data_IF_792899058347
#
_entry.id   IF_792899058347
#
_cell.length_a   1.000
_cell.length_b   1.000
_cell.length_c   1.000
_cell.angle_alpha   90.00
_cell.angle_beta   90.00
_cell.angle_gamma   90.00
#
_symmetry.space_group_name_H-M   'P 1'
#
loop_
_entity.id
_entity.type
_entity.pdbx_description
1 polymer ?
#
# COMPACT_ATOMS: atom_id res chain seq x y z
N UNK A 1 7.98 -4.55 10.54
CA UNK A 1 7.48 -3.60 11.67
C UNK A 1 6.74 -2.08 11.17
N UNK A 2 5.44 -1.67 10.77
CA UNK A 2 5.18 -0.72 10.16
C UNK A 2 4.51 0.30 11.35
N UNK A 3 5.16 1.52 10.30
CA UNK A 3 5.33 2.96 11.96
C UNK A 3 4.12 3.89 10.21
N UNK A 4 3.26 4.20 10.98
CA UNK A 4 2.33 5.50 9.92
C UNK A 4 2.53 6.55 11.04
N UNK A 5 3.38 7.79 10.92
CA UNK A 5 3.96 9.42 11.32
C UNK A 5 3.03 10.19 10.61
N UNK A 6 2.09 10.53 11.02
CA UNK A 6 1.63 12.05 10.07
C UNK A 6 1.79 13.20 10.82
N UNK A 7 3.14 13.85 10.96
CA UNK A 7 3.52 14.67 10.89
C UNK A 7 3.77 15.03 12.55
N UNK A 8 3.90 14.11 13.52
CA UNK A 8 3.74 14.39 15.10
C UNK A 8 2.35 14.60 15.73
N UNK A 9 1.28 14.72 14.89
CA UNK A 9 -0.18 15.23 15.16
C UNK A 9 -0.81 12.98 15.41
N UNK A 10 -0.49 12.07 14.45
CA UNK A 10 -0.89 10.78 14.88
C UNK A 10 0.10 10.22 14.75
N UNK A 11 0.35 8.72 15.43
CA UNK A 11 0.80 7.79 15.03
C UNK A 11 0.54 6.63 15.34
N UNK A 12 0.26 5.66 14.68
CA UNK A 12 0.43 3.81 14.90
C UNK A 12 1.07 3.11 14.28
N UNK A 13 1.25 2.03 15.10
CA UNK A 13 2.32 1.32 15.01
C UNK A 13 1.71 -0.40 15.05
N UNK A 14 1.98 -1.01 13.99
CA UNK A 14 1.40 -2.31 13.95
C UNK A 14 2.60 -3.66 14.15
N UNK A 15 2.81 -4.04 14.58
CA UNK A 15 4.00 -5.38 14.75
C UNK A 15 3.42 -6.67 14.02
N UNK A 16 4.68 -7.38 14.27
CA UNK A 16 4.50 -8.66 13.26
C UNK A 16 4.91 -8.68 11.49
N UNK A 17 4.33 -9.93 11.36
CA UNK A 17 4.63 -9.86 9.73
C UNK A 17 2.79 -9.84 9.43
N UNK A 18 2.86 -8.90 8.21
CA UNK A 18 1.28 -9.06 7.92
C UNK A 18 1.09 -9.09 6.47
N UNK A 19 2.32 -8.56 5.62
CA UNK A 19 3.00 -8.59 4.37
C UNK A 19 3.80 -9.87 4.06
N UNK A 20 3.21 -10.31 2.83
CA UNK A 20 4.30 -10.84 2.11
C UNK A 20 4.77 -10.36 1.03
N UNK A 21 5.55 -11.12 0.19
CA UNK A 21 6.05 -10.53 -1.06
C UNK A 21 5.16 -11.00 -2.06
N UNK A 22 4.41 -11.64 -2.16
CA UNK A 22 3.26 -12.11 -3.26
C UNK A 22 2.03 -11.01 -2.93
N UNK A 23 1.81 -10.14 -1.71
CA UNK A 23 0.98 -9.02 -1.46
C UNK A 23 1.40 -7.97 -2.12
N UNK A 24 3.10 -7.53 -2.32
CA UNK A 24 4.20 -6.87 -2.83
C UNK A 24 3.49 -7.09 -4.28
N UNK A 25 3.85 -8.30 -4.43
CA UNK A 25 4.20 -8.20 -5.89
C UNK A 25 2.79 -7.58 -6.88
N UNK A 26 1.57 -8.50 -6.42
CA UNK A 26 -0.10 -8.06 -7.01
C UNK A 26 0.09 -6.17 -6.86
N UNK A 27 0.04 -5.68 -5.55
CA UNK A 27 0.21 -4.14 -5.03
C UNK A 27 1.16 -3.37 -6.38
N UNK A 28 2.38 -3.98 -7.04
CA UNK A 28 2.83 -3.45 -7.70
C UNK A 28 2.65 -3.53 -9.11
N UNK A 29 1.52 -4.43 -9.37
CA UNK A 29 1.16 -4.43 -10.76
C UNK A 29 0.08 -3.74 -10.75
N UNK A 30 -0.57 -3.88 -9.49
CA UNK A 30 -1.98 -2.58 -9.63
C UNK A 30 -2.13 -1.50 -9.69
N UNK A 31 -0.51 -0.66 -9.13
CA UNK A 31 0.09 0.67 -8.84
C UNK A 31 0.52 0.84 -10.89
N UNK A 32 0.68 -0.25 -11.45
CA UNK A 32 1.33 -0.09 -12.86
C UNK A 32 0.11 0.24 -13.59
N UNK A 33 -1.02 -0.16 -13.21
CA UNK A 33 -2.16 -0.15 -14.02
C UNK A 33 -2.34 1.04 -13.55
N UNK A 34 -2.62 1.50 -12.25
CA UNK A 34 -3.27 3.10 -11.55
C UNK A 34 -2.72 3.75 -12.19
N UNK A 35 -0.98 3.91 -12.79
CA UNK A 35 -0.47 5.20 -12.85
C UNK A 35 -0.85 5.25 -14.91
N UNK A 36 -1.30 4.06 -15.41
CA UNK A 36 -1.41 4.15 -16.87
C UNK A 36 -2.92 4.14 -17.14
N UNK A 37 -4.03 4.23 -16.11
CA UNK A 37 -5.48 4.59 -16.39
C UNK A 37 -5.58 4.87 -15.48
N UNK A 38 -6.43 6.12 -15.40
CA UNK A 38 -7.62 6.72 -14.61
C UNK A 38 -8.31 6.14 -14.40
N UNK A 39 -8.94 6.17 -12.76
CA UNK A 39 -10.15 5.72 -12.40
C UNK A 39 -9.86 4.20 -11.93
N UNK A 40 -8.49 3.45 -12.35
CA UNK A 40 -8.19 2.30 -11.41
C UNK A 40 -7.96 2.36 -9.88
N UNK A 41 -7.78 1.30 -9.37
CA UNK A 41 -7.61 0.77 -7.53
C UNK A 41 -6.29 0.33 -7.81
N UNK A 42 -5.49 0.60 -6.70
CA UNK A 42 -4.58 -0.59 -5.86
C UNK A 42 -4.82 -0.82 -4.81
N UNK A 43 -4.83 -1.91 -4.29
CA UNK A 43 -4.78 -2.61 -2.86
C UNK A 43 -3.63 -3.52 -2.17
N UNK A 44 -3.03 -2.72 -1.13
CA UNK A 44 -2.35 -3.18 -0.51
C UNK A 44 -2.48 -3.87 0.70
N UNK A 45 -2.96 -5.21 0.67
CA UNK A 45 -3.89 -5.77 1.98
C UNK A 45 -3.10 -6.88 2.84
N UNK A 46 -3.25 -7.03 4.14
CA UNK A 46 -2.18 -7.92 4.92
C UNK A 46 -3.29 -8.91 4.69
N UNK A 47 -2.21 -10.62 5.06
CA UNK A 47 -3.25 -11.61 5.57
C UNK A 47 -4.06 -11.51 7.02
N UNK A 48 -5.26 -10.50 7.08
CA UNK A 48 -5.69 -10.04 8.29
C UNK A 48 -6.21 -8.56 7.88
N UNK A 49 -7.23 -8.65 9.04
CA UNK A 49 -7.36 -6.99 9.22
C UNK A 49 -6.20 -5.78 9.87
N UNK A 50 -5.02 -5.99 10.45
CA UNK A 50 -3.83 -5.20 10.65
C UNK A 50 -3.81 -4.12 9.92
N UNK A 51 -3.60 -4.42 8.38
CA UNK A 51 -3.24 -3.06 7.57
C UNK A 51 -3.89 -3.28 5.82
N UNK A 52 -4.26 -2.47 5.80
CA UNK A 52 -4.96 -2.09 4.27
C UNK A 52 -4.76 -0.84 4.10
N UNK A 53 -4.45 -0.72 2.81
CA UNK A 53 -3.48 0.55 1.85
C UNK A 53 -4.63 0.18 1.09
N UNK A 54 -5.37 1.03 0.20
CA UNK A 54 -6.38 1.39 -0.93
C UNK A 54 -5.50 2.69 -1.82
N UNK A 55 -5.53 2.62 -2.84
CA UNK A 55 -5.12 3.78 -3.43
C UNK A 55 -6.06 4.06 -5.03
N UNK A 56 -6.80 4.51 -5.08
CA UNK A 56 -7.98 5.35 -5.90
C UNK A 56 -7.32 6.60 -6.73
N UNK A 57 -7.62 6.40 -8.48
CA UNK A 57 -6.96 7.22 -9.14
C UNK A 57 -8.29 8.02 -9.63
N UNK A 58 -7.91 9.52 -9.28
CA UNK A 58 -9.05 10.12 -9.98
C UNK A 58 -8.46 10.61 -11.92
N UNK A 59 -10.02 10.93 -12.49
CA UNK A 59 -9.91 11.59 -13.63
C UNK A 59 -8.61 13.05 -13.60
N UNK A 60 -8.38 13.25 -12.30
CA UNK A 60 -7.79 15.20 -12.24
C UNK A 60 -6.33 14.81 -11.98
N UNK A 61 -6.02 13.77 -12.32
CA UNK A 61 -4.56 13.74 -11.39
C UNK A 61 -4.00 13.20 -9.78
N UNK A 62 -5.14 13.47 -8.94
CA UNK A 62 -5.00 13.08 -8.04
C UNK A 62 -4.72 11.48 -7.44
N UNK A 63 -4.60 10.74 -6.20
CA UNK A 63 -4.71 9.69 -5.61
C UNK A 63 -5.26 10.18 -4.25
N UNK A 64 -6.69 9.31 -4.18
CA UNK A 64 -7.01 9.17 -2.90
C UNK A 64 -6.62 7.76 -2.16
N UNK A 65 -5.46 8.55 -1.18
CA UNK A 65 -5.14 7.13 -0.39
C UNK A 65 -5.94 6.60 1.12
N UNK A 66 -6.40 5.68 1.13
CA UNK A 66 -7.16 5.05 2.23
C UNK A 66 -6.26 4.36 2.89
N UNK A 67 -5.60 4.54 4.33
CA UNK A 67 -5.51 3.52 4.99
C UNK A 67 -5.52 3.03 6.41
N UNK A 68 -5.90 1.83 6.69
CA UNK A 68 -6.44 1.29 8.04
C UNK A 68 -5.73 0.11 8.39
N UNK A 69 -5.74 0.48 9.93
CA UNK A 69 -4.82 -0.56 11.04
C UNK A 69 -5.38 -0.81 11.45
N UNK A 70 -5.34 -2.02 12.40
CA UNK A 70 -5.83 -2.62 13.25
C UNK A 70 -4.69 -3.35 14.08
N UNK A 71 -4.35 -2.63 15.15
CA UNK A 71 -3.14 -3.09 16.19
C UNK A 71 -3.77 -4.43 16.79
N UNK A 72 -4.77 -4.07 17.20
CA UNK A 72 -5.79 -5.00 17.36
C UNK A 72 -7.45 -5.11 17.07
N UNK A 73 -7.86 -6.46 16.72
CA UNK A 73 -9.02 -7.03 15.97
C UNK A 73 -9.84 -6.51 16.90
N UNK A 74 -10.11 -6.53 18.16
CA UNK A 74 -10.91 -6.58 19.34
C UNK A 74 -11.37 -4.75 19.65
N UNK A 75 -10.17 -4.41 19.88
CA UNK A 75 -10.13 -2.54 20.10
C UNK A 75 -9.70 -1.64 19.45
N UNK A 76 -9.12 -1.78 18.57
CA UNK A 76 -8.61 -0.21 17.85
C UNK A 76 -8.06 -0.73 16.45
N UNK A 77 -9.21 0.14 15.33
CA UNK A 77 -8.83 0.57 14.30
C UNK A 77 -8.72 1.89 13.87
N UNK A 78 -7.66 2.44 13.39
CA UNK A 78 -7.41 3.59 13.01
C UNK A 78 -7.50 3.44 11.27
N UNK A 79 -8.13 4.37 10.83
CA UNK A 79 -7.83 4.85 9.65
C UNK A 79 -7.45 6.53 9.16
N UNK A 80 -6.79 6.50 7.98
CA UNK A 80 -6.43 7.74 8.15
C UNK A 80 -6.78 7.57 5.90
N UNK A 81 -6.78 8.92 5.69
CA UNK A 81 -7.56 9.43 4.35
C UNK A 81 -6.33 10.71 4.21
N UNK A 82 -6.06 10.41 3.01
CA UNK A 82 -4.76 11.02 2.60
C UNK A 82 -4.76 11.33 1.13
N UNK A 83 -4.48 12.51 0.57
CA UNK A 83 -4.01 13.01 -1.02
C UNK A 83 -2.90 12.88 -1.31
N UNK A 84 -2.68 11.98 -2.82
CA UNK A 84 -1.23 12.10 -3.09
C UNK A 84 -1.43 12.48 -4.74
N UNK A 85 -0.37 12.63 -5.46
CA UNK A 85 -0.10 12.99 -6.55
C UNK A 85 0.54 11.81 -7.25
N UNK A 86 -0.37 11.97 -8.56
CA UNK A 86 0.61 10.86 -9.61
C UNK A 86 1.95 10.75 -10.09
N UNK A 87 2.75 11.97 -9.55
CA UNK A 87 4.41 12.05 -9.76
C UNK A 87 4.83 11.50 -8.62
N UNK A 88 4.08 10.69 -7.69
CA UNK A 88 5.03 10.20 -6.81
C UNK A 88 4.99 8.18 -7.01
N UNK A 89 4.06 8.13 -7.99
CA UNK A 89 3.63 6.37 -8.44
C UNK A 89 5.04 6.34 -9.05
N UNK A 90 5.72 6.58 -9.90
CA UNK A 90 6.79 6.22 -10.59
C UNK A 90 7.81 5.54 -9.74
N UNK A 91 8.31 6.53 -8.97
CA UNK A 91 9.01 6.79 -7.56
C UNK A 91 8.99 4.86 -6.79
N UNK A 92 7.25 4.89 -6.16
CA UNK A 92 7.15 4.00 -5.74
C UNK A 92 7.00 2.46 -6.81
N UNK A 93 6.96 2.78 -7.54
CA UNK A 93 7.01 1.22 -8.47
C UNK A 93 8.51 1.41 -8.42
N UNK A 94 9.34 1.77 -9.04
CA UNK A 94 11.03 1.57 -9.05
C UNK A 94 11.37 1.04 -7.72
N UNK A 95 11.01 1.36 -6.16
CA UNK A 95 11.47 0.80 -5.20
C UNK A 95 11.00 -0.67 -5.19
N UNK A 96 9.45 -0.54 -5.51
CA UNK A 96 9.05 -2.13 -5.22
C UNK A 96 9.74 -3.04 -5.99
N UNK A 97 9.65 -2.88 -7.64
CA UNK A 97 10.66 -3.58 -8.43
C UNK A 97 12.11 -3.66 -8.16
N UNK A 98 12.65 -3.28 -7.25
CA UNK A 98 14.12 -3.05 -6.62
C UNK A 98 14.30 -4.26 -5.12
N UNK A 99 12.41 -4.01 -4.84
CA UNK A 99 12.65 -5.24 -3.49
C UNK A 99 12.54 -6.44 -4.19
N UNK A 100 11.35 -6.37 -5.23
CA UNK A 100 10.97 -7.78 -5.74
C UNK A 100 12.43 -8.35 -6.21
N UNK A 101 13.18 -7.77 -7.16
CA UNK A 101 14.35 -7.97 -7.74
C UNK A 101 15.16 -8.80 -6.29
N UNK A 102 15.25 -8.05 -4.90
CA UNK A 102 16.26 -8.33 -3.95
C UNK A 102 15.55 -9.59 -3.23
N UNK A 103 14.33 -10.23 -3.51
CA UNK A 103 13.40 -10.82 -2.42
C UNK A 103 12.17 -11.28 -3.46
N UNK A 104 12.83 -11.95 -4.47
CA UNK A 104 12.10 -12.62 -5.55
C UNK A 104 10.73 -13.77 -4.83
N UNK A 105 9.28 -13.43 -5.22
CA UNK A 105 8.11 -14.35 -5.09
C UNK A 105 8.82 -15.81 -5.56
N UNK A 106 8.54 -16.29 -4.10
CA UNK A 106 9.04 -18.07 -4.92
C UNK A 106 7.69 -18.90 -5.66
N UNK A 107 7.85 -19.12 -6.63
CA UNK A 107 6.99 -19.83 -7.32
C UNK A 107 6.00 -19.39 -8.32
N UNK A 108 6.63 -17.92 -8.41
CA UNK A 108 5.83 -17.49 -9.67
C UNK A 108 5.96 -17.77 -10.82
N UNK A 109 5.05 -18.55 -11.88
CA UNK A 109 5.95 -18.89 -13.07
C UNK A 109 5.98 -17.27 -13.99
N UNK A 110 7.38 -17.32 -14.76
CA UNK A 110 7.08 -16.51 -15.74
C UNK A 110 6.29 -15.60 -16.53
#
# INVERSE_FOLDING_TARGET
MAEIDLAGQSWVRVAGSFLTMRDIASFLDELRQLHQQAGRMAELGSFGPAFILRLAGSSTGSIAAHLKLTPDILTHTHTFELQLDQTHLPGIIRQLDTILERFPVRGRPD
#
